data_IF_426376401791
#
_entry.id   IF_426376401791
#
_cell.length_a   1.000
_cell.length_b   1.000
_cell.length_c   1.000
_cell.angle_alpha   90.00
_cell.angle_beta   90.00
_cell.angle_gamma   90.00
#
_symmetry.space_group_name_H-M   'P 1'
#
loop_
_entity.id
_entity.type
_entity.pdbx_description
1 polymer ?
#
# COMPACT_ATOMS: atom_id res chain seq x y z
N UNK A 1 -28.24 -20.69 53.00
CA UNK A 1 -27.28 -21.45 51.71
C UNK A 1 -27.75 -21.62 50.40
N UNK A 2 -29.45 -20.51 49.98
CA UNK A 2 -30.02 -20.02 48.57
C UNK A 2 -29.20 -19.10 47.95
N UNK A 3 -29.07 -18.37 48.67
CA UNK A 3 -28.00 -16.96 47.84
C UNK A 3 -26.61 -17.49 47.78
N UNK A 4 -25.98 -18.37 47.70
CA UNK A 4 -24.62 -18.75 47.79
C UNK A 4 -24.97 -19.68 45.98
N UNK A 5 -25.73 -19.87 46.00
CA UNK A 5 -26.11 -20.95 44.76
C UNK A 5 -26.68 -20.28 43.58
N UNK A 6 -27.73 -19.34 43.80
CA UNK A 6 -28.13 -18.26 42.69
C UNK A 6 -26.95 -17.44 42.45
N UNK A 7 -25.73 -16.87 43.20
CA UNK A 7 -24.68 -16.19 42.88
C UNK A 7 -23.70 -16.68 41.91
N UNK A 8 -24.00 -18.32 42.09
CA UNK A 8 -22.60 -19.43 41.12
C UNK A 8 -23.31 -19.32 40.17
N UNK A 9 -24.82 -19.40 40.24
CA UNK A 9 -25.28 -19.24 38.64
C UNK A 9 -25.02 -18.20 37.45
N UNK A 10 -25.28 -17.15 38.32
CA UNK A 10 -25.07 -16.02 38.09
C UNK A 10 -23.58 -16.13 36.98
N UNK A 11 -22.75 -16.21 37.81
CA UNK A 11 -21.04 -16.24 37.65
C UNK A 11 -20.86 -16.98 36.05
N UNK A 12 -21.54 -18.35 36.45
CA UNK A 12 -21.47 -19.31 35.43
C UNK A 12 -21.53 -18.36 33.91
N UNK A 13 -23.21 -18.31 34.08
CA UNK A 13 -23.94 -17.50 32.84
C UNK A 13 -23.02 -15.95 32.08
N UNK A 14 -22.23 -15.20 33.08
CA UNK A 14 -21.46 -14.02 32.60
C UNK A 14 -20.23 -14.51 32.45
N UNK A 15 -19.50 -15.63 32.84
CA UNK A 15 -18.55 -16.10 31.89
C UNK A 15 -18.46 -16.94 30.49
N UNK A 16 -20.08 -17.19 30.50
CA UNK A 16 -20.00 -17.73 28.70
C UNK A 16 -20.67 -16.68 28.15
N UNK A 17 -21.29 -15.14 28.55
CA UNK A 17 -21.27 -13.99 28.17
C UNK A 17 -19.42 -13.53 27.72
N UNK A 18 -18.88 -13.71 28.87
CA UNK A 18 -17.50 -12.78 28.28
C UNK A 18 -16.67 -13.40 27.30
N UNK A 19 -17.01 -14.79 27.31
CA UNK A 19 -16.51 -15.51 26.38
C UNK A 19 -16.70 -15.26 25.00
N UNK A 20 -17.93 -15.58 24.31
CA UNK A 20 -18.77 -14.59 23.70
C UNK A 20 -18.17 -13.57 22.95
N UNK A 21 -18.29 -12.19 24.23
CA UNK A 21 -17.88 -11.21 24.21
C UNK A 21 -16.39 -10.89 23.33
N UNK A 22 -15.66 -12.06 24.18
CA UNK A 22 -14.06 -11.62 23.63
C UNK A 22 -14.14 -12.14 22.29
N UNK A 23 -14.66 -13.25 21.83
CA UNK A 23 -14.67 -13.94 20.32
C UNK A 23 -15.27 -12.48 19.50
N UNK A 24 -16.71 -11.98 19.84
CA UNK A 24 -16.88 -10.70 18.46
C UNK A 24 -16.10 -9.71 18.90
N UNK A 25 -15.60 -9.10 19.65
CA UNK A 25 -14.29 -8.30 19.48
C UNK A 25 -13.12 -8.41 18.93
N UNK A 26 -12.78 -10.15 18.44
CA UNK A 26 -11.65 -10.15 17.62
C UNK A 26 -12.13 -10.08 16.42
N UNK A 27 -13.53 -10.96 16.14
CA UNK A 27 -13.78 -11.07 14.74
C UNK A 27 -14.03 -9.42 14.09
N UNK A 28 -15.17 -8.53 14.99
CA UNK A 28 -15.32 -7.04 14.54
C UNK A 28 -14.01 -5.99 13.83
N UNK A 29 -12.89 -6.26 15.16
CA UNK A 29 -11.67 -5.87 14.62
C UNK A 29 -10.92 -6.27 13.55
N UNK A 30 -11.29 -7.49 13.06
CA UNK A 30 -10.47 -8.18 12.25
C UNK A 30 -11.56 -7.92 10.64
N UNK A 31 -12.91 -7.78 11.10
CA UNK A 31 -13.85 -6.98 9.64
C UNK A 31 -13.22 -5.62 9.20
N UNK A 32 -12.63 -5.00 10.44
CA UNK A 32 -12.74 -3.32 10.14
C UNK A 32 -11.13 -3.18 9.77
N UNK A 33 -10.38 -3.74 10.31
CA UNK A 33 -8.84 -3.56 9.76
C UNK A 33 -9.08 -4.18 7.84
N UNK A 34 -9.92 -5.31 7.73
CA UNK A 34 -9.66 -6.19 6.26
C UNK A 34 -10.22 -4.81 5.41
N UNK A 35 -11.61 -4.14 5.71
CA UNK A 35 -12.20 -2.93 5.15
C UNK A 35 -11.58 -2.07 4.73
N UNK A 36 -10.86 -1.30 5.84
CA UNK A 36 -9.83 -0.25 5.78
C UNK A 36 -9.02 -0.53 5.20
N UNK A 37 -8.27 -1.49 5.00
CA UNK A 37 -6.71 -2.41 3.79
C UNK A 37 -7.49 -1.93 2.29
N UNK A 38 -8.67 -2.37 2.58
CA UNK A 38 -9.35 -2.94 1.11
C UNK A 38 -9.88 -0.99 0.37
N UNK A 39 -10.13 -0.59 1.48
CA UNK A 39 -10.87 0.65 0.91
C UNK A 39 -9.07 1.73 0.39
N UNK A 40 -8.47 0.94 1.60
CA UNK A 40 -7.20 2.34 1.29
C UNK A 40 -6.21 1.56 -0.01
N UNK A 41 -6.31 0.36 -0.54
CA UNK A 41 -5.70 -0.28 -1.33
C UNK A 41 -6.67 0.62 -2.78
N UNK A 42 -7.93 0.64 -2.62
CA UNK A 42 -8.98 1.12 -3.58
C UNK A 42 -8.47 2.46 -3.95
N UNK A 43 -8.53 3.33 -2.82
CA UNK A 43 -7.98 5.27 -3.19
C UNK A 43 -6.79 4.72 -3.77
N UNK A 44 -5.62 4.31 -2.91
CA UNK A 44 -4.06 4.58 -3.41
C UNK A 44 -4.67 4.04 -5.35
N UNK A 45 -5.28 2.96 -5.52
CA UNK A 45 -5.38 2.82 -6.76
C UNK A 45 -6.30 3.44 -7.70
N UNK A 46 -6.81 4.15 -7.26
CA UNK A 46 -7.71 5.90 -8.16
C UNK A 46 -6.76 6.77 -8.04
N UNK A 47 -6.30 6.88 -7.28
CA UNK A 47 -5.15 8.13 -7.03
C UNK A 47 -4.21 7.90 -8.14
N UNK A 48 -3.55 6.71 -8.16
CA UNK A 48 -2.84 6.26 -8.97
C UNK A 48 -2.89 6.15 -10.36
N UNK A 49 -4.59 5.92 -10.80
CA UNK A 49 -5.37 6.23 -11.94
C UNK A 49 -5.48 7.87 -12.13
N UNK A 50 -5.43 8.78 -11.37
CA UNK A 50 -5.44 9.93 -11.97
C UNK A 50 -4.26 11.14 -11.57
N UNK A 51 -3.57 10.45 -11.14
CA UNK A 51 -1.53 10.68 -11.24
C UNK A 51 -1.09 9.63 -11.64
N UNK A 52 -1.05 9.36 -12.99
CA UNK A 52 0.00 8.27 -13.36
C UNK A 52 1.00 8.33 -13.70
N UNK A 53 2.15 9.24 -12.28
CA UNK A 53 3.60 9.66 -12.10
C UNK A 53 4.17 8.26 -11.57
N UNK A 54 5.01 7.30 -12.47
CA UNK A 54 6.12 7.03 -12.87
C UNK A 54 6.31 5.94 -11.57
N UNK A 55 5.74 5.12 -10.44
CA UNK A 55 6.14 4.65 -9.78
C UNK A 55 6.16 2.92 -9.68
N UNK A 56 5.45 2.97 -10.97
CA UNK A 56 5.59 1.74 -11.73
C UNK A 56 6.74 1.71 -12.38
N UNK A 57 6.96 2.67 -13.12
CA UNK A 57 8.76 2.62 -13.33
C UNK A 57 9.23 3.05 -13.03
N UNK A 58 9.46 3.33 -11.47
CA UNK A 58 10.23 4.17 -10.69
C UNK A 58 10.67 2.47 -10.23
N UNK A 59 10.25 1.58 -9.59
CA UNK A 59 10.47 0.06 -9.04
C UNK A 59 11.05 -0.98 -10.18
N UNK A 60 10.96 -0.73 -11.69
CA UNK A 60 11.51 -1.56 -12.77
C UNK A 60 12.56 -0.37 -13.43
N UNK A 61 12.50 0.83 -13.09
CA UNK A 61 13.87 1.60 -13.92
C UNK A 61 14.99 1.81 -12.16
N UNK A 62 14.74 1.77 -11.29
CA UNK A 62 15.43 1.56 -10.15
C UNK A 62 16.37 -0.03 -10.58
N UNK A 63 15.82 -0.72 -10.59
CA UNK A 63 16.39 -2.11 -11.04
C UNK A 63 16.80 -2.41 -12.13
N UNK A 64 16.55 -2.17 -13.24
CA UNK A 64 17.42 -1.91 -14.62
C UNK A 64 18.32 -0.80 -15.23
N UNK A 65 18.00 0.23 -14.89
CA UNK A 65 18.80 2.08 -15.38
C UNK A 65 20.16 1.98 -14.43
N UNK A 66 20.27 1.23 -13.92
CA UNK A 66 21.55 1.44 -12.80
C UNK A 66 23.05 0.54 -13.25
N UNK A 67 22.18 -0.58 -13.76
CA UNK A 67 23.55 -1.57 -14.49
C UNK A 67 24.19 -1.22 -15.59
N UNK A 68 23.58 -0.65 -16.58
CA UNK A 68 24.30 -1.09 -18.44
C UNK A 68 24.59 0.20 -18.88
N UNK A 69 23.31 0.99 -18.78
CA UNK A 69 23.73 2.56 -19.55
C UNK A 69 24.99 3.47 -18.33
N UNK A 70 26.21 4.06 -18.97
CA UNK A 70 27.19 4.87 -18.82
C UNK A 70 26.48 6.40 -18.43
N UNK A 71 26.25 6.14 -17.25
CA UNK A 71 25.39 7.29 -17.06
C UNK A 71 25.70 9.28 -17.27
N UNK A 72 27.17 9.00 -17.87
CA UNK A 72 27.45 10.32 -18.56
C UNK A 72 27.14 10.49 -20.38
N UNK A 73 26.85 9.01 -20.88
CA UNK A 73 26.35 8.91 -22.06
C UNK A 73 25.00 9.58 -22.25
N UNK A 74 24.14 9.35 -21.13
CA UNK A 74 22.71 9.20 -21.26
C UNK A 74 22.91 11.17 -20.85
N UNK A 75 23.28 11.49 -19.66
CA UNK A 75 23.59 12.92 -19.27
C UNK A 75 23.85 13.89 -20.47
N UNK A 76 24.62 13.56 -21.56
CA UNK A 76 25.26 14.37 -22.61
C UNK A 76 23.92 14.00 -23.73
N UNK A 77 23.06 13.10 -24.03
CA UNK A 77 22.03 13.07 -24.81
C UNK A 77 20.93 13.76 -24.56
N UNK A 78 20.30 14.04 -23.10
CA UNK A 78 19.44 14.46 -22.52
C UNK A 78 20.19 16.35 -22.59
N UNK A 79 21.30 16.51 -22.52
CA UNK A 79 21.38 17.83 -23.25
C UNK A 79 21.37 18.41 -23.81
N UNK A 80 21.71 17.02 -25.29
CA UNK A 80 21.66 17.74 -26.52
C UNK A 80 20.29 18.04 -27.17
N UNK A 81 19.29 16.92 -26.47
CA UNK A 81 18.19 17.25 -27.15
C UNK A 81 17.15 18.56 -26.52
N UNK A 82 17.25 19.06 -24.87
CA UNK A 82 17.08 19.89 -24.44
C UNK A 82 17.58 21.06 -25.31
N UNK A 83 18.73 21.38 -25.28
CA UNK A 83 19.42 22.35 -26.24
C UNK A 83 18.40 22.44 -27.82
N UNK A 84 18.29 21.05 -28.59
CA UNK A 84 17.61 21.33 -29.98
C UNK A 84 16.05 21.38 -30.07
N UNK A 85 15.57 21.41 -28.94
CA UNK A 85 14.05 21.32 -28.57
C UNK A 85 14.13 23.03 -27.55
N UNK A 86 14.65 23.38 -27.24
CA UNK A 86 14.45 24.80 -26.68
C UNK A 86 13.83 24.90 -25.12
N UNK A 87 14.52 23.76 -24.76
CA UNK A 87 13.80 23.26 -23.40
C UNK A 87 12.72 22.19 -23.25
N UNK A 88 12.05 21.93 -24.28
CA UNK A 88 10.60 21.46 -24.62
C UNK A 88 10.59 19.76 -24.21
N UNK A 89 11.68 19.16 -24.60
CA UNK A 89 12.00 17.56 -25.19
C UNK A 89 12.21 17.25 -24.07
N UNK A 90 12.15 15.58 -23.58
CA UNK A 90 12.21 15.25 -22.31
C UNK A 90 12.35 13.54 -23.10
N UNK A 91 13.45 13.16 -22.65
CA UNK A 91 14.54 11.75 -22.79
C UNK A 91 13.38 10.76 -22.00
N UNK A 92 12.82 10.15 -22.31
CA UNK A 92 11.58 8.90 -21.26
C UNK A 92 12.40 7.51 -21.72
N UNK A 93 13.09 7.18 -22.07
CA UNK A 93 13.31 5.91 -22.68
C UNK A 93 14.85 5.95 -23.49
N UNK A 94 15.47 5.18 -23.10
CA UNK A 94 17.01 5.12 -24.22
C UNK A 94 17.63 3.32 -24.57
N UNK A 95 17.60 2.99 -25.71
CA UNK A 95 17.52 1.89 -26.43
C UNK A 95 18.66 1.90 -26.84
N UNK A 96 19.95 1.10 -27.19
CA UNK A 96 20.78 0.28 -28.15
C UNK A 96 20.00 -0.02 -29.35
N UNK A 97 20.28 -0.10 -30.39
CA UNK A 97 19.80 -0.38 -32.10
C UNK A 97 20.87 -1.27 -32.16
#
# INVERSE_FOLDING_TARGET
>A
MGKVFLKKIEKMSDLGFALQLMGIGMITVFIILSLVVLLGNLIIRFVNQYLPEEVSRKVEQVANQTSDFNRKKVAAIVSAVKTVTGGKGHVTKIEKL
#
